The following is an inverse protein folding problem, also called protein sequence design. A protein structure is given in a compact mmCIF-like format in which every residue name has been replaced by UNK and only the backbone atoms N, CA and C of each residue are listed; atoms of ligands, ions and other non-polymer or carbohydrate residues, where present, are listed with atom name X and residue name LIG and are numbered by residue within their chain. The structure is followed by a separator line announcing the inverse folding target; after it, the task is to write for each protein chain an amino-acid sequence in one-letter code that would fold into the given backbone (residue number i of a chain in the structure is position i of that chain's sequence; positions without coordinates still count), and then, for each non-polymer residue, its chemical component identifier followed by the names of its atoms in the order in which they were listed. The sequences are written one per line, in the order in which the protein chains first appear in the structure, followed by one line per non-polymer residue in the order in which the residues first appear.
data_IF_243721882922
#
_entry.id   IF_243721882922
#
_cell.length_a   1.000
_cell.length_b   1.000
_cell.length_c   1.000
_cell.angle_alpha   90.00
_cell.angle_beta   90.00
_cell.angle_gamma   90.00
#
_symmetry.space_group_name_H-M   'P 1'
#
loop_
_entity.id
_entity.type
_entity.pdbx_description
1 polymer ?
#
# COMPACT_ATOMS: atom_id res chain seq x y z
N UNK A 1 -12.23 -16.33 16.80
CA UNK A 1 -11.53 -15.27 15.39
C UNK A 1 -10.06 -15.38 15.52
N UNK A 2 -9.50 -15.92 14.00
CA UNK A 2 -7.77 -16.13 14.28
C UNK A 2 -7.62 -14.61 13.98
N UNK A 3 -6.45 -14.22 14.58
CA UNK A 3 -6.07 -13.20 14.24
C UNK A 3 -4.83 -12.77 13.19
N UNK A 4 -5.18 -11.69 12.85
CA UNK A 4 -4.10 -11.71 11.46
C UNK A 4 -3.98 -10.76 11.66
N UNK A 5 -2.61 -10.20 10.85
CA UNK A 5 -1.76 -8.78 10.78
C UNK A 5 -2.25 -8.26 9.11
N UNK A 6 -2.94 -7.10 9.45
CA UNK A 6 -3.58 -6.51 8.30
C UNK A 6 -2.71 -5.93 7.25
N UNK A 7 -2.40 -5.66 5.63
CA UNK A 7 -1.60 -4.77 5.16
C UNK A 7 -3.00 -4.20 4.60
N UNK A 8 -2.70 -2.85 4.46
CA UNK A 8 -3.70 -2.46 4.53
C UNK A 8 -3.53 -0.65 3.09
N UNK A 9 -4.74 -0.99 2.09
CA UNK A 9 -4.13 0.35 1.04
C UNK A 9 -4.99 1.60 1.52
N UNK A 10 -4.58 2.67 1.88
CA UNK A 10 -5.41 3.69 2.17
C UNK A 10 -6.07 4.68 1.25
N UNK A 11 -5.24 4.18 -0.17
CA UNK A 11 -6.09 4.82 -1.11
C UNK A 11 -4.75 6.01 -1.14
N UNK A 12 -4.73 7.37 -2.18
CA UNK A 12 -4.12 8.19 -2.41
C UNK A 12 -4.30 10.01 -1.59
N UNK A 13 -4.51 9.53 -0.14
CA UNK A 13 -3.94 10.41 0.79
C UNK A 13 -5.44 11.06 0.80
N UNK A 14 -6.38 11.17 -0.36
CA UNK A 14 -8.46 11.44 0.38
C UNK A 14 -8.81 10.18 1.15
N UNK A 15 -9.68 10.86 2.53
CA UNK A 15 -10.13 9.95 3.41
C UNK A 15 -11.57 9.45 2.63
N UNK A 16 -12.42 10.32 1.94
CA UNK A 16 -13.46 9.55 0.76
C UNK A 16 -13.04 8.33 0.11
N UNK A 17 -11.82 8.42 -0.56
CA UNK A 17 -11.36 7.29 -1.17
C UNK A 17 -10.72 6.03 -0.23
N UNK A 18 -10.91 5.88 1.09
CA UNK A 18 -10.75 5.04 1.91
C UNK A 18 -11.69 4.17 1.49
N UNK A 19 -11.94 2.17 1.13
CA UNK A 19 -12.70 1.38 1.14
C UNK A 19 -13.02 1.12 2.84
N UNK A 20 -14.48 0.79 2.77
CA UNK A 20 -15.14 0.43 4.26
C UNK A 20 -14.49 -0.41 4.93
N UNK A 21 -13.98 -1.38 4.08
CA UNK A 21 -12.78 -2.24 4.90
C UNK A 21 -11.78 -1.86 5.36
N UNK A 22 -10.83 -0.94 4.55
CA UNK A 22 -10.05 0.08 5.70
C UNK A 22 -10.23 0.89 6.33
N UNK A 23 -11.25 1.56 6.79
CA UNK A 23 -12.14 2.23 7.61
C UNK A 23 -12.91 1.31 8.66
N UNK A 24 -13.24 0.40 8.70
CA UNK A 24 -13.53 -0.74 9.68
C UNK A 24 -12.14 -0.89 10.55
N UNK A 25 -11.21 -1.22 9.85
CA UNK A 25 -10.00 -1.82 10.36
C UNK A 25 -8.91 -0.69 11.19
N UNK A 26 -8.76 -0.05 10.53
CA UNK A 26 -8.57 1.19 11.42
C UNK A 26 -9.17 1.84 12.52
N UNK A 27 -10.31 1.89 12.50
CA UNK A 27 -11.47 1.80 13.54
C UNK A 27 -10.79 1.00 14.74
N UNK A 28 -10.54 -0.13 14.48
CA UNK A 28 -10.47 -1.46 15.01
C UNK A 28 -8.80 -1.76 15.89
N UNK A 29 -7.78 -0.81 15.23
CA UNK A 29 -6.51 -1.23 15.58
C UNK A 29 -6.09 -0.66 16.62
N UNK A 30 -5.20 -1.57 17.44
CA UNK A 30 -4.55 -1.14 18.61
C UNK A 30 -3.46 -0.78 18.07
N UNK A 31 -2.96 -0.96 17.28
CA UNK A 31 -1.61 -0.73 16.53
C UNK A 31 -1.35 -0.27 15.52
N UNK A 32 -0.83 0.46 14.34
CA UNK A 32 -1.19 1.09 13.52
C UNK A 32 0.14 1.79 13.04
N UNK A 33 0.53 0.90 12.36
CA UNK A 33 2.35 0.89 11.48
C UNK A 33 2.00 1.53 10.24
N UNK A 34 2.61 2.58 9.42
CA UNK A 34 2.19 3.62 8.48
C UNK A 34 3.95 4.35 8.33
N UNK A 35 3.79 4.47 6.75
CA UNK A 35 4.53 5.34 5.92
C UNK A 35 4.16 6.81 6.15
N UNK A 36 4.68 7.86 7.25
CA UNK A 36 4.74 8.69 7.58
C UNK A 36 4.70 9.49 6.46
N UNK A 37 5.74 8.95 5.67
CA UNK A 37 6.53 10.12 4.50
C UNK A 37 5.52 9.98 3.37
N UNK A 38 4.37 9.42 3.05
CA UNK A 38 3.35 9.26 2.38
C UNK A 38 1.89 9.54 2.61
N UNK A 39 1.53 8.60 3.08
CA UNK A 39 -0.02 8.74 3.77
C UNK A 39 -0.21 10.30 4.77
N UNK A 40 -1.02 10.86 4.26
CA UNK A 40 -1.13 11.85 5.28
C UNK A 40 -2.06 11.66 6.59
N UNK A 41 -1.43 12.15 7.49
CA UNK A 41 -1.95 12.39 9.12
C UNK A 41 -3.53 12.34 9.28
N UNK A 42 -4.43 13.10 8.58
CA UNK A 42 -5.65 12.70 8.46
C UNK A 42 -6.49 11.27 8.52
N UNK A 43 -5.29 10.78 7.79
CA UNK A 43 -6.12 9.00 7.65
C UNK A 43 -5.95 8.52 9.65
N UNK A 44 -5.08 8.69 9.94
CA UNK A 44 -4.88 8.39 11.45
C UNK A 44 -6.35 8.81 12.48
N UNK A 45 -6.81 9.95 12.12
CA UNK A 45 -7.76 10.65 12.64
C UNK A 45 -8.92 9.71 13.03
N UNK A 46 -9.45 8.53 11.64
CA UNK A 46 -10.28 7.45 11.88
C UNK A 46 -9.71 6.50 12.67
N UNK A 47 -8.86 6.25 13.44
CA UNK A 47 -8.39 5.65 14.45
C UNK A 47 -8.68 5.86 15.76
N UNK A 48 -8.85 4.70 16.63
CA UNK A 48 -8.99 4.62 18.33
C UNK A 48 -8.22 5.58 19.00
N UNK A 49 -8.54 6.66 19.90
CA UNK A 49 -7.59 7.45 20.34
C UNK A 49 -7.02 6.86 21.13
N UNK A 50 -6.72 5.43 21.64
CA UNK A 50 -5.62 4.96 22.64
C UNK A 50 -4.78 3.71 21.48
N UNK A 51 -5.14 3.91 20.03
CA UNK A 51 -3.92 3.84 18.89
C UNK A 51 -2.73 4.08 19.61
N UNK A 52 -1.90 2.73 19.30
CA UNK A 52 -0.48 3.10 19.06
C UNK A 52 0.17 3.11 17.89
N UNK A 53 0.59 4.39 17.36
CA UNK A 53 0.81 4.94 16.05
C UNK A 53 2.59 4.59 15.77
N UNK A 54 2.72 4.17 14.65
CA UNK A 54 4.12 3.60 14.89
C UNK A 54 4.62 4.05 13.49
N UNK A 55 5.68 5.45 13.04
CA UNK A 55 5.86 6.52 11.86
C UNK A 55 7.27 5.18 11.30
N UNK A 56 7.31 4.98 9.77
CA UNK A 56 8.52 3.97 9.75
C UNK A 56 9.20 4.37 8.40
N UNK A 57 9.61 5.78 8.22
CA UNK A 57 10.21 6.86 7.68
C UNK A 57 11.81 6.53 8.19
N UNK A 58 11.76 6.10 9.49
CA UNK A 58 13.46 6.38 9.91
C UNK A 58 13.57 4.67 10.09
N UNK A 59 12.59 3.61 9.69
CA UNK A 59 13.03 2.24 10.14
C UNK A 59 13.30 1.48 8.72
N UNK A 60 14.00 0.53 8.91
CA UNK A 60 14.38 -0.90 7.54
C UNK A 60 13.40 -1.64 7.80
N UNK A 61 13.79 -2.69 6.99
CA UNK A 61 12.49 -3.55 6.82
C UNK A 61 12.47 -4.60 8.14
N UNK A 62 13.73 -4.53 8.64
CA UNK A 62 13.97 -5.60 9.52
C UNK A 62 13.63 -5.03 11.07
N UNK A 63 13.63 -4.12 11.34
CA UNK A 63 12.75 -3.26 12.87
C UNK A 63 11.52 -3.50 12.14
N UNK A 64 10.41 -2.36 10.87
CA UNK A 64 9.06 -2.62 10.87
C UNK A 64 8.55 -4.26 11.11
N UNK A 65 9.30 -5.32 10.63
CA UNK A 65 9.05 -6.73 10.63
C UNK A 65 8.96 -6.73 12.24
N UNK A 66 10.13 -7.08 12.99
CA UNK A 66 9.89 -6.91 14.61
C UNK A 66 9.59 -6.17 15.45
N UNK A 67 8.82 -5.28 15.03
CA UNK A 67 7.92 -4.47 16.02
C UNK A 67 6.40 -4.87 15.92
N UNK A 68 6.45 -5.40 14.47
CA UNK A 68 5.24 -6.14 13.80
C UNK A 68 4.92 -7.35 14.08
N UNK A 69 6.24 -8.32 14.92
CA UNK A 69 5.78 -9.21 14.98
C UNK A 69 5.69 -9.15 17.04
N UNK A 70 6.56 -8.18 17.49
CA UNK A 70 6.50 -8.27 19.07
C UNK A 70 4.96 -7.70 19.28
N UNK A 71 4.50 -7.38 18.88
CA UNK A 71 3.31 -6.56 18.83
C UNK A 71 1.83 -7.42 18.67
N UNK A 72 2.01 -8.45 17.85
CA UNK A 72 1.36 -8.92 17.57
C UNK A 72 1.42 -9.67 18.80
N UNK A 73 2.35 -10.34 18.96
CA UNK A 73 2.40 -11.40 20.10
C UNK A 73 2.02 -11.16 21.64
N UNK A 74 2.39 -9.66 21.77
CA UNK A 74 1.38 -9.09 22.67
C UNK A 74 -0.15 -9.06 22.59
N UNK A 75 -0.61 -9.50 22.12
CA UNK A 75 -1.71 -10.03 22.02
C UNK A 75 -2.81 -8.64 21.08
N UNK A 76 -2.05 -7.68 20.76
CA UNK A 76 -2.87 -6.70 19.70
C UNK A 76 -3.05 -6.40 18.77
N UNK A 77 -4.11 -6.11 17.99
CA UNK A 77 -4.68 -6.14 17.18
C UNK A 77 -3.48 -5.20 16.03
N UNK A 78 -2.81 -5.74 14.87
CA UNK A 78 -1.87 -4.89 14.06
C UNK A 78 -2.55 -4.61 12.79
N UNK A 79 -2.13 -3.04 12.37
CA UNK A 79 -2.31 -2.86 11.23
C UNK A 79 -1.38 -2.28 10.59
N UNK A 80 -0.72 -2.68 9.13
CA UNK A 80 -0.01 -2.03 8.22
C UNK A 80 -0.54 -1.13 7.13
N UNK A 81 -0.23 0.09 7.03
CA UNK A 81 -1.38 1.13 6.22
C UNK A 81 0.01 1.32 4.91
N UNK A 82 -0.27 1.38 3.70
CA UNK A 82 0.30 1.90 2.54
C UNK A 82 -0.24 2.82 1.62
N UNK A 83 0.62 3.82 1.33
CA UNK A 83 -0.52 4.59 0.39
C UNK A 83 -0.89 3.92 -0.60
N UNK A 84 -1.97 4.35 -1.33
CA UNK A 84 -2.95 3.62 -2.93
C UNK A 84 -2.96 2.33 -2.30
N UNK A 85 -2.32 1.07 -3.11
CA UNK A 85 -3.06 0.02 -2.94
C UNK A 85 -1.33 -0.80 -3.06
N UNK A 86 -1.54 -1.79 -1.65
CA UNK A 86 -0.28 -2.47 -0.76
C UNK A 86 0.34 -3.59 -1.80
N UNK A 87 -0.20 -4.25 -3.16
CA UNK A 87 -0.11 -4.90 -4.32
C UNK A 87 0.96 -4.06 -5.32
N UNK A 88 0.45 -2.28 -5.33
CA UNK A 88 1.52 -2.00 -6.36
C UNK A 88 2.21 -1.07 -5.90
N UNK A 89 3.51 -1.50 -6.07
CA UNK A 89 4.64 -1.19 -5.28
C UNK A 89 5.12 -0.98 -3.86
N UNK A 90 4.14 -1.59 -3.20
CA UNK A 90 4.05 -1.82 -1.79
C UNK A 90 5.24 -2.37 -0.43
N UNK A 91 5.95 -2.86 -1.34
CA UNK A 91 7.03 -4.09 -0.84
C UNK A 91 6.75 -4.63 0.02
N UNK A 92 5.84 -4.97 0.05
CA UNK A 92 5.10 -5.67 1.28
C UNK A 92 5.49 -7.59 1.17
N UNK A 93 5.91 -8.20 -0.25
CA UNK A 93 6.12 -9.45 -0.64
C UNK A 93 7.06 -9.82 0.83
N UNK A 94 8.37 -9.22 0.75
CA UNK A 94 9.16 -9.66 2.01
C UNK A 94 8.69 -9.32 3.19
N UNK A 95 7.89 -8.84 3.78
CA UNK A 95 7.15 -8.30 5.20
C UNK A 95 6.69 -9.76 4.80
N UNK A 96 5.64 -10.01 4.18
CA UNK A 96 4.66 -11.10 4.12
C UNK A 96 5.74 -12.57 4.30
N UNK A 97 6.33 -12.51 3.72
CA UNK A 97 7.40 -13.84 3.87
C UNK A 97 8.06 -13.79 5.06
N UNK A 98 8.07 -12.82 5.69
CA UNK A 98 8.86 -12.79 7.45
C UNK A 98 7.88 -13.45 8.33
N UNK A 99 6.42 -12.74 8.18
CA UNK A 99 5.43 -12.69 8.94
C UNK A 99 5.11 -14.46 8.82
N UNK A 100 4.96 -15.08 7.50
CA UNK A 100 4.22 -16.19 7.51
C UNK A 100 5.34 -17.23 7.83
N UNK A 101 6.80 -17.02 7.78
CA UNK A 101 7.69 -18.07 8.36
C UNK A 101 7.23 -18.18 9.93
N UNK A 102 7.06 -17.25 10.61
CA UNK A 102 6.44 -16.80 12.04
C UNK A 102 5.16 -17.22 12.37
N UNK A 103 4.75 -18.09 11.58
CA UNK A 103 3.13 -18.75 11.39
C UNK A 103 2.17 -18.07 11.52
N UNK A 104 2.00 -16.65 11.60
CA UNK A 104 1.41 -15.28 11.54
C UNK A 104 0.41 -15.77 10.32
N UNK A 105 -0.78 -15.08 10.22
CA UNK A 105 -1.84 -15.44 9.30
C UNK A 105 -1.48 -13.90 9.00
N UNK A 106 -2.18 -13.26 7.53
CA UNK A 106 -2.18 -12.20 7.09
C UNK A 106 -3.33 -11.84 6.19
N UNK A 107 -3.97 -10.65 5.86
CA UNK A 107 -4.57 -10.17 5.45
C UNK A 107 -4.48 -8.97 4.36
N UNK A 108 -4.66 -9.10 3.11
CA UNK A 108 -4.58 -7.56 2.43
C UNK A 108 -5.72 -7.01 1.89
N UNK A 109 -5.53 -5.94 2.48
CA UNK A 109 -6.86 -4.88 2.21
C UNK A 109 -6.81 -4.25 0.98
N UNK A 110 -7.08 -4.29 -0.56
CA UNK A 110 -7.15 -3.48 -1.41
C UNK A 110 -7.23 -2.09 -0.80
N UNK A 111 -6.47 -1.22 -1.72
CA UNK A 111 -7.08 0.41 -2.01
C UNK A 111 -7.29 0.82 -3.10
N UNK A 112 -7.72 1.97 -3.39
CA UNK A 112 -7.40 3.13 -4.38
C UNK A 112 -6.13 3.85 -4.92
N UNK A 113 -5.54 2.70 -6.07
CA UNK A 113 -4.17 3.26 -7.06
C UNK A 113 -4.22 5.05 -7.03
N UNK A 114 -3.28 5.41 -6.79
CA UNK A 114 -3.00 6.84 -7.43
C UNK A 114 -3.43 7.41 -8.62
N UNK A 115 -2.87 6.23 -9.83
CA UNK A 115 -3.25 6.39 -11.44
C UNK A 115 -4.60 6.34 -11.50
N UNK A 116 -5.68 5.84 -11.13
CA UNK A 116 -7.19 5.68 -10.24
C UNK A 116 -7.76 6.93 -10.35
N UNK A 117 -7.17 7.77 -9.40
CA UNK A 117 -7.49 8.81 -8.70
C UNK A 117 -6.99 9.90 -10.11
N UNK A 118 -5.87 10.14 -10.47
CA UNK A 118 -5.63 11.00 -11.58
C UNK A 118 -5.99 10.65 -13.05
N UNK A 119 -6.57 9.41 -13.17
CA UNK A 119 -7.61 9.51 -14.65
C UNK A 119 -8.85 9.80 -14.02
N UNK A 120 -9.73 10.26 -12.98
CA UNK A 120 -10.69 10.63 -12.43
C UNK A 120 -10.56 11.60 -12.46
N UNK A 121 -9.84 12.30 -11.54
CA UNK A 121 -9.60 13.39 -11.93
C UNK A 121 -9.07 14.57 -13.42
N UNK A 122 -8.89 13.54 -13.88
CA UNK A 122 -8.76 14.75 -15.46
C UNK A 122 -9.82 13.48 -16.27
N UNK A 123 -10.95 12.97 -15.45
CA UNK A 123 -12.09 12.75 -16.52
C UNK A 123 -11.73 11.72 -17.43
N UNK A 124 -10.71 11.25 -17.37
CA UNK A 124 -10.31 10.16 -18.76
C UNK A 124 -10.09 8.91 -18.42
N UNK A 125 -11.17 8.00 -19.73
CA UNK A 125 -10.76 6.82 -19.39
C UNK A 125 -9.65 6.04 -19.89
N UNK A 126 -8.99 5.29 -19.35
CA UNK A 126 -7.47 4.97 -19.32
C UNK A 126 -7.65 3.84 -20.70
N UNK A 127 -8.89 3.27 -20.37
CA UNK A 127 -8.91 2.09 -21.78
C UNK A 127 -9.96 2.91 -22.42
N UNK A 128 -9.51 2.84 -24.02
CA UNK A 128 -10.81 3.44 -25.30
C UNK A 128 -10.66 2.55 -25.71
N UNK A 129 -12.28 1.93 -26.54
CA UNK A 129 -12.35 1.03 -27.46
C UNK A 129 -11.61 1.32 -28.78
N UNK A 130 -10.94 0.60 -29.48
CA UNK A 130 -10.72 0.67 -30.71
C UNK A 130 -9.05 1.25 -30.85
N UNK A 131 -9.08 2.24 -29.61
CA UNK A 131 -7.89 2.95 -29.35
C UNK A 131 -6.72 2.36 -28.20
N UNK A 132 -6.86 1.92 -27.17
CA UNK A 132 -6.22 0.73 -26.46
C UNK A 132 -7.23 0.45 -25.40
N UNK A 133 -6.42 -0.72 -25.24
CA UNK A 133 -6.89 -1.84 -24.09
C UNK A 133 -6.15 -2.41 -23.22
N UNK A 134 -4.91 -1.86 -22.87
CA UNK A 134 -3.91 -2.06 -22.31
C UNK A 134 -3.13 -1.24 -21.40
N UNK A 135 -3.06 -0.98 -19.70
CA UNK A 135 -2.55 0.14 -18.92
C UNK A 135 -1.20 -0.86 -18.52
N UNK A 136 -0.06 -0.10 -18.62
CA UNK A 136 1.07 -0.46 -18.25
C UNK A 136 1.28 0.33 -17.04
N UNK A 137 1.67 -0.28 -15.65
CA UNK A 137 2.34 0.46 -14.72
C UNK A 137 3.85 0.04 -14.42
N UNK A 138 4.32 1.16 -14.35
CA UNK A 138 6.02 1.44 -14.32
C UNK A 138 6.08 2.36 -13.68
N UNK A 139 7.45 2.61 -12.37
CA UNK A 139 8.12 3.76 -12.23
C UNK A 139 9.24 4.10 -12.60
N UNK A 140 9.61 5.32 -11.99
CA UNK A 140 11.11 5.59 -12.56
C UNK A 140 11.93 5.16 -11.64
N UNK A 141 13.29 5.05 -11.81
CA UNK A 141 14.43 4.11 -10.93
C UNK A 141 13.91 5.44 -9.76
N UNK A 142 14.54 4.69 -7.90
CA UNK A 142 14.43 5.14 -7.05
C UNK A 142 15.61 4.61 -5.99
N UNK A 143 15.33 4.95 -4.81
CA UNK A 143 16.19 4.08 -3.72
C UNK A 143 16.15 2.30 -3.96
N UNK A 144 15.27 1.69 -4.55
CA UNK A 144 15.04 0.64 -4.69
C UNK A 144 15.32 0.19 -6.33
N UNK A 145 16.40 -0.94 -6.46
CA UNK A 145 16.48 -0.92 -7.45
C UNK A 145 15.62 -1.20 -9.15
N UNK A 146 15.35 -1.07 -10.08
CA UNK A 146 15.19 -1.46 -11.16
C UNK A 146 15.64 -2.68 -11.87
N UNK A 147 14.60 -3.39 -12.43
CA UNK A 147 15.08 -4.63 -13.14
C UNK A 147 16.56 -4.39 -13.86
N UNK A 148 17.75 -4.90 -14.70
CA UNK A 148 18.66 -4.51 -15.76
C UNK A 148 17.85 -4.39 -16.94
N UNK A 149 16.92 -5.42 -17.39
CA UNK A 149 16.26 -5.06 -18.39
C UNK A 149 14.97 -4.39 -18.34
N UNK A 150 14.85 -2.95 -18.08
CA UNK A 150 14.39 -2.19 -18.53
C UNK A 150 13.17 -1.93 -19.47
N UNK A 151 12.13 -2.99 -20.14
CA UNK A 151 11.40 -2.97 -21.07
C UNK A 151 11.18 -1.59 -21.75
N UNK A 152 11.42 -0.22 -20.90
CA UNK A 152 11.10 1.33 -21.16
C UNK A 152 11.20 1.37 -23.24
N UNK A 153 12.12 1.28 -23.68
CA UNK A 153 12.87 1.53 -24.64
C UNK A 153 11.97 0.68 -25.79
N UNK A 154 11.75 -0.29 -25.29
CA UNK A 154 10.58 -1.32 -26.37
C UNK A 154 9.53 -0.93 -26.34
N UNK A 155 8.97 -0.53 -24.96
CA UNK A 155 7.23 -0.07 -24.44
C UNK A 155 7.10 1.23 -24.79
N UNK A 156 8.31 2.16 -24.97
CA UNK A 156 8.06 2.96 -25.60
C UNK A 156 7.62 3.36 -27.11
N UNK A 157 8.07 2.47 -27.88
CA UNK A 157 8.14 2.41 -29.72
C UNK A 157 6.97 1.26 -29.94
N UNK A 158 6.03 0.53 -28.85
CA UNK A 158 5.54 -0.53 -29.20
C UNK A 158 4.37 -0.21 -28.95
N UNK A 159 4.03 0.53 -27.47
CA UNK A 159 2.48 1.12 -27.00
C UNK A 159 2.38 2.21 -26.58
N UNK A 160 0.94 3.21 -27.17
CA UNK A 160 0.82 4.67 -27.62
C UNK A 160 0.65 5.09 -26.06
N UNK A 161 0.59 4.02 -24.90
CA UNK A 161 -0.07 5.07 -23.75
C UNK A 161 0.72 4.30 -22.74
N UNK A 162 0.88 5.37 -21.85
CA UNK A 162 1.75 4.23 -20.18
C UNK A 162 1.12 5.75 -18.82
N UNK A 163 0.94 5.25 -17.92
CA UNK A 163 0.64 6.04 -16.76
C UNK A 163 2.26 5.25 -15.99
N UNK A 164 2.67 6.75 -15.44
CA UNK A 164 3.91 6.71 -14.65
C UNK A 164 3.16 6.53 -13.25
N UNK A 165 3.51 5.90 -12.60
CA UNK A 165 3.65 5.85 -10.88
C UNK A 165 4.49 5.91 -10.24
#
# INVERSE_FOLDING_TARGET
MDKKISFIGVGPGDPDLLTLKALKKIKTADVIIWTDSLIPEKILDFSKEDSEKIKTSSLNLEQITSITIKKFQEGKTVIRLHDGDPCIFGAIREQIEILKKEKIDIEVVPGVSAFQVAAAYHEAELTIPDVTQTIILTRAGGRTGMPKKNLWKILRNTIPRYVYI
#
